data_IF_457576681589
#
_entry.id   IF_457576681589
#
_cell.length_a   1.000
_cell.length_b   1.000
_cell.length_c   1.000
_cell.angle_alpha   90.00
_cell.angle_beta   90.00
_cell.angle_gamma   90.00
#
_symmetry.space_group_name_H-M   'P 1'
#
loop_
_entity.id
_entity.type
_entity.pdbx_description
1 polymer ?
#
# COMPACT_ATOMS: atom_id res chain seq x y z
N UNK A 1 -0.39 8.78 27.12
CA UNK A 1 -0.12 9.07 25.80
C UNK A 1 -0.90 10.80 25.71
N UNK A 2 -0.10 11.59 24.77
CA UNK A 2 -1.41 12.87 24.85
C UNK A 2 -1.85 12.63 23.17
N UNK A 3 -2.53 13.15 22.85
CA UNK A 3 -3.48 13.25 21.23
C UNK A 3 -2.28 13.47 20.51
N UNK A 4 -1.62 14.42 20.79
CA UNK A 4 0.19 14.69 19.59
C UNK A 4 1.03 12.81 19.23
N UNK A 5 0.98 12.46 20.62
CA UNK A 5 1.29 10.85 19.96
C UNK A 5 0.86 10.07 19.57
N UNK A 6 -0.51 10.16 19.94
CA UNK A 6 -1.60 9.34 19.28
C UNK A 6 -1.49 9.20 17.67
N UNK A 7 -1.96 11.21 17.53
CA UNK A 7 -1.48 11.59 15.70
C UNK A 7 -0.63 11.12 15.15
N UNK A 8 0.69 10.95 15.85
CA UNK A 8 1.96 10.64 15.53
C UNK A 8 2.15 9.68 15.17
N UNK A 9 1.81 8.52 16.32
CA UNK A 9 1.61 7.37 15.86
C UNK A 9 0.97 6.29 14.77
N UNK A 10 -0.13 7.40 14.61
CA UNK A 10 -1.23 6.94 13.41
C UNK A 10 -0.79 7.27 11.86
N UNK A 11 0.14 8.30 12.56
CA UNK A 11 0.68 8.69 10.65
C UNK A 11 1.80 7.50 10.33
N UNK A 12 2.30 7.48 11.27
CA UNK A 12 3.73 6.30 11.30
C UNK A 12 3.04 4.92 10.72
N UNK A 13 1.68 4.75 10.89
CA UNK A 13 1.37 3.41 10.91
C UNK A 13 1.18 3.43 9.07
N UNK A 14 0.62 4.71 8.93
CA UNK A 14 0.08 4.77 7.54
C UNK A 14 1.22 4.99 6.60
N UNK A 15 2.25 5.67 6.84
CA UNK A 15 3.32 5.58 6.13
C UNK A 15 3.82 4.18 5.88
N UNK A 16 4.07 3.82 6.85
CA UNK A 16 4.73 2.09 7.09
C UNK A 16 3.88 1.58 6.09
N UNK A 17 2.84 1.45 6.42
CA UNK A 17 1.93 0.36 5.48
C UNK A 17 2.06 0.81 3.98
N UNK A 18 2.04 2.04 3.47
CA UNK A 18 2.66 2.73 2.50
C UNK A 18 3.65 2.62 1.89
N UNK A 19 4.72 2.35 2.52
CA UNK A 19 5.98 2.33 2.04
C UNK A 19 6.27 0.34 2.18
N UNK A 20 5.55 -0.14 2.67
CA UNK A 20 5.49 -1.67 2.34
C UNK A 20 4.57 -1.98 1.47
N UNK A 21 3.96 -0.94 0.59
CA UNK A 21 2.71 -1.18 -0.33
C UNK A 21 3.96 -0.95 -1.34
N UNK A 22 4.12 0.07 -1.66
CA UNK A 22 5.29 0.16 -2.59
C UNK A 22 6.47 -0.44 -2.81
N UNK A 23 7.31 -1.38 -2.11
CA UNK A 23 7.91 -2.09 -1.85
C UNK A 23 7.47 -3.61 -2.20
N UNK A 24 6.10 -3.90 -2.20
CA UNK A 24 5.44 -4.76 -2.29
C UNK A 24 5.32 -4.68 -4.15
N UNK A 25 4.79 -3.57 -4.51
CA UNK A 25 4.38 -3.40 -6.50
C UNK A 25 5.70 -3.37 -7.29
N UNK A 26 6.75 -2.92 -6.23
CA UNK A 26 7.75 -2.51 -6.98
C UNK A 26 8.50 -4.07 -7.45
N UNK A 27 8.27 -5.34 -6.43
CA UNK A 27 8.79 -6.25 -6.58
C UNK A 27 7.72 -7.35 -7.56
N UNK A 28 6.48 -6.90 -7.89
CA UNK A 28 5.74 -7.82 -8.46
C UNK A 28 5.72 -7.09 -9.52
N UNK A 29 6.15 -5.85 -9.78
CA UNK A 29 6.43 -5.25 -11.29
C UNK A 29 7.63 -6.17 -12.20
N UNK A 30 8.56 -6.67 -10.84
CA UNK A 30 9.72 -7.29 -11.40
C UNK A 30 9.64 -8.83 -12.75
N UNK A 31 8.12 -9.40 -11.82
CA UNK A 31 7.61 -10.57 -12.41
C UNK A 31 6.89 -10.46 -13.25
N UNK A 32 6.45 -9.59 -13.46
CA UNK A 32 5.19 -9.36 -14.39
C UNK A 32 3.77 -9.36 -13.30
N UNK A 33 3.94 -9.43 -12.40
CA UNK A 33 2.65 -9.86 -11.43
C UNK A 33 1.61 -9.38 -10.99
N UNK A 34 -0.07 -9.63 -10.46
CA UNK A 34 -0.55 -9.41 -10.30
C UNK A 34 -1.15 -9.22 -8.81
N UNK A 35 -1.60 -8.26 -8.78
CA UNK A 35 -1.82 -7.97 -7.40
C UNK A 35 -3.01 -8.09 -6.94
N UNK A 36 -3.84 -8.75 -5.97
CA UNK A 36 -5.10 -8.91 -5.55
C UNK A 36 -5.97 -8.42 -4.87
N UNK A 37 -6.53 -7.79 -4.47
CA UNK A 37 -7.34 -7.29 -3.53
C UNK A 37 -8.82 -7.42 -3.75
N UNK A 38 -9.74 -7.01 -2.45
CA UNK A 38 -10.79 -7.36 -1.74
C UNK A 38 -11.26 -6.16 -1.54
N UNK A 39 -12.84 -5.19 -2.10
CA UNK A 39 -13.42 -4.66 -1.47
C UNK A 39 -14.72 -4.61 -1.47
N UNK A 40 -15.52 -4.46 -0.51
CA UNK A 40 -16.80 -4.71 -0.36
C UNK A 40 -17.40 -6.49 -1.00
N UNK A 41 -16.10 -7.25 -0.59
CA UNK A 41 -16.34 -8.50 -0.98
C UNK A 41 -16.23 -8.98 -2.15
N UNK A 42 -15.92 -8.19 -2.86
CA UNK A 42 -15.21 -8.15 -4.64
C UNK A 42 -14.03 -7.74 -4.84
N UNK A 43 -13.55 -9.47 -5.46
CA UNK A 43 -12.24 -9.47 -5.72
C UNK A 43 -12.23 -8.48 -7.13
N UNK A 44 -10.64 -7.77 -6.96
CA UNK A 44 -10.29 -7.50 -8.17
C UNK A 44 -8.68 -7.42 -8.20
N UNK A 45 -8.49 -7.80 -9.86
CA UNK A 45 -6.90 -7.84 -9.85
C UNK A 45 -6.54 -6.92 -11.23
N UNK A 46 -5.41 -6.51 -10.53
CA UNK A 46 -4.30 -5.19 -11.27
C UNK A 46 -3.10 -5.67 -11.58
N UNK A 47 -2.30 -5.75 -12.91
CA UNK A 47 -1.19 -6.08 -13.22
C UNK A 47 -0.10 -5.02 -12.14
N UNK A 48 0.90 -5.44 -11.82
CA UNK A 48 1.76 -4.74 -10.78
C UNK A 48 2.37 -2.94 -12.14
N UNK A 49 2.57 -3.43 -12.85
CA UNK A 49 3.15 -2.51 -13.65
C UNK A 49 1.69 -1.51 -13.98
N UNK A 50 0.49 -1.30 -13.87
CA UNK A 50 -0.68 -0.28 -14.42
C UNK A 50 -0.69 0.30 -12.76
N UNK A 51 0.23 0.14 -11.94
CA UNK A 51 -0.05 0.81 -10.69
C UNK A 51 0.94 1.70 -10.27
N UNK A 52 0.21 2.82 -10.42
CA UNK A 52 1.05 4.21 -10.38
C UNK A 52 1.97 4.69 -8.91
N UNK A 53 3.05 5.28 -8.90
CA UNK A 53 3.42 5.88 -7.35
C UNK A 53 2.56 6.39 -7.04
N UNK A 54 1.84 5.87 -5.74
CA UNK A 54 1.55 7.02 -4.95
C UNK A 54 2.15 7.85 -4.35
N UNK A 55 1.94 9.43 -4.16
CA UNK A 55 2.68 10.61 -4.04
C UNK A 55 2.02 10.44 -2.24
N UNK A 56 3.01 10.53 -0.82
CA UNK A 56 2.32 11.10 0.17
C UNK A 56 2.54 12.22 0.19
#
# INVERSE_FOLDING_TARGET
MNEYEVREFDENIVRGAGLAFQRLVNEKKKEDGELIFSRNGRIFRIKATEIEKIAY
#
